data_IF_349516933452
#
_entry.id   IF_349516933452
#
_cell.length_a   1.000
_cell.length_b   1.000
_cell.length_c   1.000
_cell.angle_alpha   90.00
_cell.angle_beta   90.00
_cell.angle_gamma   90.00
#
_symmetry.space_group_name_H-M   'P 1'
#
loop_
_entity.id
_entity.type
_entity.pdbx_description
1 polymer ?
#
# COMPACT_ATOMS: atom_id res chain seq x y z
N UNK A 1 31.26 14.31 -20.79
CA UNK A 1 30.38 14.68 -20.06
C UNK A 1 29.46 13.20 -19.60
N UNK A 2 29.17 13.14 -18.44
CA UNK A 2 28.53 11.83 -17.84
C UNK A 2 26.75 12.21 -18.44
N UNK A 3 26.03 11.00 -19.11
CA UNK A 3 24.92 10.97 -19.59
C UNK A 3 23.76 11.66 -18.49
N UNK A 4 22.81 12.05 -18.48
CA UNK A 4 22.18 12.62 -17.34
C UNK A 4 21.07 11.33 -16.95
N UNK A 5 21.16 10.15 -17.78
CA UNK A 5 20.53 9.13 -17.24
C UNK A 5 21.15 8.02 -16.19
N UNK A 6 22.49 8.00 -16.97
CA UNK A 6 23.55 7.24 -15.75
C UNK A 6 23.62 8.03 -14.79
N UNK A 7 23.66 9.48 -14.66
CA UNK A 7 23.79 9.92 -13.32
C UNK A 7 22.69 10.09 -12.76
N UNK A 8 21.45 10.04 -13.17
CA UNK A 8 20.54 9.98 -12.13
C UNK A 8 20.08 8.10 -11.84
N UNK A 9 20.57 7.32 -12.50
CA UNK A 9 20.83 6.10 -12.18
C UNK A 9 21.91 5.52 -10.81
N UNK A 10 22.45 6.53 -11.09
CA UNK A 10 24.03 6.64 -9.89
C UNK A 10 23.16 6.71 -8.41
N UNK A 11 22.65 7.85 -8.40
CA UNK A 11 21.91 8.63 -7.30
C UNK A 11 20.61 7.70 -6.90
N UNK A 12 19.70 6.78 -7.51
CA UNK A 12 18.83 6.48 -7.41
C UNK A 12 19.46 5.09 -6.35
N UNK A 13 20.58 4.72 -7.04
CA UNK A 13 21.46 3.33 -6.59
C UNK A 13 21.70 3.96 -4.84
N UNK A 14 21.69 5.04 -4.67
CA UNK A 14 22.14 5.23 -2.94
C UNK A 14 21.07 4.75 -1.89
N UNK A 15 20.95 4.11 -1.26
CA UNK A 15 20.14 3.53 -0.56
C UNK A 15 19.27 4.22 0.07
N UNK A 16 19.95 4.95 0.36
CA UNK A 16 18.60 6.54 1.01
C UNK A 16 17.80 7.06 -0.06
N UNK A 17 18.52 7.38 -1.17
CA UNK A 17 17.60 7.91 -1.99
C UNK A 17 16.51 7.16 -2.76
N UNK A 18 16.99 5.42 -3.08
CA UNK A 18 15.88 4.75 -3.28
C UNK A 18 14.72 4.31 -2.30
N UNK A 19 15.04 4.49 -0.57
CA UNK A 19 13.90 4.24 0.21
C UNK A 19 13.03 5.42 -0.25
N UNK A 20 13.56 6.64 0.05
CA UNK A 20 12.77 7.93 -0.41
C UNK A 20 11.71 7.64 -1.82
N UNK A 21 12.84 7.02 -2.63
CA UNK A 21 11.90 6.97 -4.23
C UNK A 21 10.56 5.78 -4.17
N UNK A 22 10.93 4.57 -3.02
CA UNK A 22 9.96 3.63 -2.86
C UNK A 22 8.72 4.26 -2.48
N UNK A 23 9.00 5.01 -0.98
CA UNK A 23 8.41 5.65 -0.40
C UNK A 23 7.12 6.53 -1.65
N UNK A 24 7.81 7.37 -2.01
CA UNK A 24 7.01 8.36 -3.28
C UNK A 24 6.25 7.25 -3.97
N UNK A 25 7.12 6.27 -4.31
CA UNK A 25 5.93 5.47 -5.44
C UNK A 25 4.75 4.56 -4.61
N UNK A 26 4.77 4.12 -3.55
CA UNK A 26 4.36 3.84 -2.94
C UNK A 26 2.75 4.79 -2.34
N UNK A 27 3.23 6.11 -2.05
CA UNK A 27 1.95 6.79 -1.90
C UNK A 27 1.83 7.95 -2.98
N UNK A 28 1.97 7.21 -4.19
CA UNK A 28 1.52 7.30 -5.83
C UNK A 28 0.49 6.36 -5.87
N UNK A 29 0.70 5.16 -5.44
CA UNK A 29 0.13 4.11 -5.78
C UNK A 29 -1.20 4.22 -4.76
N UNK A 30 -0.78 4.77 -3.47
CA UNK A 30 -2.12 4.88 -2.57
C UNK A 30 -3.17 6.02 -3.13
N UNK A 31 -2.36 7.35 -3.58
CA UNK A 31 -3.68 8.02 -4.39
C UNK A 31 -4.36 7.79 -5.36
N UNK A 32 -3.45 6.74 -6.17
CA UNK A 32 -4.24 5.90 -7.31
C UNK A 32 -5.49 4.99 -6.53
N UNK A 33 -5.08 4.62 -5.24
CA UNK A 33 -6.31 3.30 -4.84
C UNK A 33 -6.74 4.38 -4.40
N UNK A 34 -6.75 5.54 -3.33
CA UNK A 34 -8.01 6.43 -3.03
C UNK A 34 -8.84 7.07 -4.36
N UNK A 35 -8.69 7.39 -5.32
CA UNK A 35 -9.20 7.76 -6.59
C UNK A 35 -10.33 6.16 -7.18
N UNK A 36 -9.99 5.12 -7.42
CA UNK A 36 -10.44 3.81 -7.29
C UNK A 36 -11.38 3.62 -6.25
N UNK A 37 -10.95 3.98 -5.39
CA UNK A 37 -12.11 3.21 -3.82
C UNK A 37 -13.60 4.41 -3.47
N UNK A 38 -12.59 5.50 -3.76
CA UNK A 38 -13.94 6.95 -3.95
C UNK A 38 -14.61 6.19 -5.21
N UNK A 39 -14.40 6.17 -6.26
CA UNK A 39 -15.24 6.02 -7.21
C UNK A 39 -16.08 4.60 -7.24
N UNK A 40 -15.16 3.26 -6.84
CA UNK A 40 -16.26 2.40 -6.80
C UNK A 40 -17.22 2.66 -4.94
N UNK A 41 -16.97 2.88 -4.21
CA UNK A 41 -17.59 3.16 -3.36
C UNK A 41 -18.33 4.25 -3.41
N UNK A 42 -18.65 4.98 -4.38
CA UNK A 42 -19.70 6.19 -4.94
C UNK A 42 -21.21 5.79 -4.15
N UNK A 43 -22.08 4.25 -4.62
CA UNK A 43 -23.12 4.11 -4.52
C UNK A 43 -23.54 3.69 -2.52
N UNK A 44 -22.23 3.31 -1.87
CA UNK A 44 -22.42 2.97 -0.70
C UNK A 44 -22.07 4.14 0.45
N UNK A 45 -21.97 5.06 -0.12
CA UNK A 45 -20.84 6.11 0.92
C UNK A 45 -21.71 6.75 1.56
N UNK A 46 -23.02 7.15 1.14
CA UNK A 46 -24.30 7.60 1.71
C UNK A 46 -25.34 6.38 2.93
N UNK A 47 -24.63 4.83 2.52
CA UNK A 47 -25.47 3.85 3.14
C UNK A 47 -25.14 3.75 4.11
N UNK A 48 -23.26 3.32 4.03
CA UNK A 48 -22.72 2.48 5.14
C UNK A 48 -21.73 3.12 5.62
N UNK A 49 -21.43 3.56 6.45
CA UNK A 49 -20.71 4.32 7.26
C UNK A 49 -19.06 3.94 7.45
N UNK A 50 -19.16 2.35 7.29
CA UNK A 50 -17.55 1.77 6.88
C UNK A 50 -17.23 1.83 5.64
N UNK A 51 -17.55 2.42 4.85
CA UNK A 51 -17.26 2.65 3.06
C UNK A 51 -15.99 3.79 3.44
N UNK A 52 -16.76 4.59 4.10
CA UNK A 52 -15.68 5.63 4.49
C UNK A 52 -14.11 5.21 5.25
N UNK A 53 -13.78 4.44 5.79
CA UNK A 53 -13.01 3.73 6.21
C UNK A 53 -11.35 3.52 5.65
N UNK A 54 -11.74 2.93 3.96
CA UNK A 54 -10.53 3.18 3.60
C UNK A 54 -10.21 4.55 2.99
N UNK A 55 -11.02 4.78 2.56
CA UNK A 55 -10.99 6.82 2.00
C UNK A 55 -10.61 7.55 2.89
N UNK A 56 -10.59 7.38 4.25
CA UNK A 56 -10.09 8.46 5.37
C UNK A 56 -8.76 7.98 5.50
N UNK A 57 -8.23 6.41 6.05
CA UNK A 57 -7.14 5.86 5.52
C UNK A 57 -5.87 6.53 4.74
N UNK A 58 -6.58 6.24 3.39
CA UNK A 58 -5.35 6.37 2.23
C UNK A 58 -5.13 8.01 2.47
N UNK A 59 -6.16 8.74 2.69
CA UNK A 59 -5.87 10.11 2.77
C UNK A 59 -5.33 10.87 3.50
N UNK A 60 -5.75 10.02 5.25
CA UNK A 60 -4.77 10.37 6.29
C UNK A 60 -3.66 9.54 6.27
N UNK A 61 -2.96 8.74 5.11
CA UNK A 61 -1.73 8.41 4.77
C UNK A 61 -0.84 9.02 3.64
N UNK A 62 -1.75 9.76 2.69
CA UNK A 62 -1.18 10.46 1.72
C UNK A 62 -0.45 12.11 2.79
N UNK A 63 -1.34 12.38 3.52
CA UNK A 63 -0.66 13.65 4.41
C UNK A 63 0.47 13.13 5.40
N UNK A 64 -0.10 12.03 6.00
CA UNK A 64 1.35 11.38 7.06
C UNK A 64 2.53 11.22 6.18
N UNK A 65 2.19 10.62 5.02
CA UNK A 65 3.05 10.55 3.88
C UNK A 65 3.54 11.44 3.28
N UNK A 66 3.71 12.38 2.95
CA UNK A 66 3.99 14.00 3.23
C UNK A 66 5.02 14.53 3.81
N UNK A 67 3.95 14.18 5.10
CA UNK A 67 5.18 15.00 6.36
C UNK A 67 6.41 14.05 6.54
N UNK A 68 6.26 12.66 6.38
CA UNK A 68 7.28 11.46 7.02
C UNK A 68 8.43 11.51 5.77
N UNK A 69 7.78 12.04 4.96
CA UNK A 69 9.00 12.30 3.33
C UNK A 69 9.90 13.83 3.81
N UNK A 70 9.22 14.88 4.36
CA UNK A 70 9.54 16.08 4.35
C UNK A 70 10.26 15.96 5.32
N UNK A 71 10.18 15.34 6.95
CA UNK A 71 11.02 15.02 8.02
C UNK A 71 11.53 13.99 7.92
N UNK A 72 12.34 13.38 7.09
CA UNK A 72 12.93 11.92 7.33
C UNK A 72 14.06 11.35 8.13
N UNK A 73 14.62 12.90 7.98
CA UNK A 73 15.59 13.13 9.25
C UNK A 73 15.50 13.21 10.64
N UNK A 74 13.98 14.08 10.63
CA UNK A 74 14.02 13.99 11.89
C UNK A 74 12.92 12.96 12.83
N UNK A 75 12.88 12.29 12.28
CA UNK A 75 12.02 10.72 13.27
C UNK A 75 10.81 10.84 12.10
N UNK A 76 10.52 11.46 11.00
CA UNK A 76 9.25 11.19 9.63
C UNK A 76 9.48 9.71 9.54
N UNK A 77 10.54 8.90 9.40
CA UNK A 77 10.46 7.28 9.26
C UNK A 77 9.83 7.00 10.26
N UNK A 78 9.51 7.07 11.58
CA UNK A 78 8.64 6.52 12.71
C UNK A 78 7.17 6.41 12.21
N UNK A 79 7.05 7.96 11.45
CA UNK A 79 5.58 8.24 11.54
C UNK A 79 5.02 7.75 9.81
N UNK A 80 5.97 7.46 8.89
CA UNK A 80 5.38 6.79 8.22
C UNK A 80 5.66 5.21 8.66
N UNK A 81 6.18 4.67 9.21
CA UNK A 81 6.16 3.39 10.12
C UNK A 81 4.83 2.97 10.46
N UNK A 82 4.50 3.68 11.59
CA UNK A 82 3.03 3.46 12.43
C UNK A 82 1.78 3.93 10.84
N UNK A 83 1.95 4.79 10.09
CA UNK A 83 0.69 5.02 9.33
C UNK A 83 0.90 3.84 8.25
N UNK A 84 2.06 2.88 7.83
CA UNK A 84 2.26 2.01 7.00
C UNK A 84 1.02 0.76 8.02
N UNK A 85 1.77 1.10 9.39
CA UNK A 85 1.22 -0.56 9.91
C UNK A 85 -0.16 -0.60 10.13
N UNK A 86 -1.13 0.60 10.08
CA UNK A 86 -2.51 0.60 10.23
C UNK A 86 -3.53 -0.17 9.01
N UNK A 87 -2.39 0.00 7.57
CA UNK A 87 -2.63 -0.37 6.41
C UNK A 87 -2.89 -1.61 6.32
N UNK A 88 -2.25 -2.77 6.77
CA UNK A 88 -2.85 -3.90 6.72
C UNK A 88 -3.67 -4.35 7.78
N UNK A 89 -4.02 -3.48 8.96
CA UNK A 89 -5.55 -3.37 9.89
C UNK A 89 -6.46 -3.58 9.10
N UNK A 90 -6.36 -2.13 8.39
CA UNK A 90 -7.89 -1.73 7.24
C UNK A 90 -7.89 -2.73 6.08
N UNK A 91 -6.76 -3.22 5.63
CA UNK A 91 -7.05 -4.04 4.79
C UNK A 91 -7.42 -5.26 5.28
N UNK A 92 -7.21 -6.08 6.14
CA UNK A 92 -7.68 -7.35 6.28
C UNK A 92 -9.33 -6.84 7.06
N UNK A 93 -9.52 -6.20 7.79
CA UNK A 93 -10.51 -5.66 8.57
C UNK A 93 -12.03 -5.38 7.15
N UNK A 94 -11.10 -5.10 5.84
CA UNK A 94 -12.05 -4.96 4.71
C UNK A 94 -11.94 -5.72 4.53
N UNK A 95 -11.33 -6.76 4.04
CA UNK A 95 -11.32 -8.13 3.19
C UNK A 95 -12.40 -9.14 4.18
N UNK A 96 -12.39 -8.84 5.20
CA UNK A 96 -13.43 -9.76 6.52
C UNK A 96 -14.50 -9.16 6.06
N UNK A 97 -14.90 -7.99 6.47
CA UNK A 97 -16.14 -7.11 5.97
C UNK A 97 -16.35 -7.63 4.71
N UNK A 98 -15.98 -7.38 3.54
CA UNK A 98 -16.57 -7.94 2.13
C UNK A 98 -16.96 -9.70 2.15
N UNK A 99 -16.11 -10.35 2.91
CA UNK A 99 -16.20 -11.75 2.66
C UNK A 99 -17.75 -12.25 3.83
N UNK A 100 -18.47 -10.99 4.20
CA UNK A 100 -19.36 -11.59 5.48
C UNK A 100 -18.97 -12.28 6.76
N UNK A 101 -18.03 -12.37 6.87
CA UNK A 101 -17.39 -13.25 7.67
C UNK A 101 -16.98 -14.08 7.82
N UNK A 102 -16.32 -14.89 6.14
CA UNK A 102 -15.98 -16.25 5.90
C UNK A 102 -15.41 -15.82 4.75
N UNK A 103 -13.85 -15.49 5.43
CA UNK A 103 -12.66 -15.24 4.55
C UNK A 103 -12.37 -16.47 3.95
N UNK A 104 -12.20 -17.63 4.17
CA UNK A 104 -11.74 -18.68 3.60
C UNK A 104 -12.61 -18.95 2.70
N UNK A 105 -14.05 -19.51 2.52
CA UNK A 105 -14.86 -19.47 1.71
C UNK A 105 -14.80 -18.02 0.40
N UNK A 106 -14.42 -17.10 0.74
CA UNK A 106 -14.21 -15.76 -0.33
C UNK A 106 -12.97 -16.55 -1.10
N UNK A 107 -12.06 -16.99 -0.42
CA UNK A 107 -10.83 -17.06 -0.91
C UNK A 107 -11.34 -18.35 -1.92
N UNK A 108 -11.61 -19.31 -1.70
CA UNK A 108 -11.92 -21.15 -2.41
C UNK A 108 -12.57 -20.10 -3.80
N UNK A 109 -14.20 -19.07 -3.25
CA UNK A 109 -14.91 -18.62 -4.85
C UNK A 109 -13.22 -17.82 -5.77
N UNK A 110 -12.78 -16.57 -4.90
CA UNK A 110 -11.53 -16.27 -5.86
C UNK A 110 -10.71 -17.73 -6.69
N UNK A 111 -10.45 -18.58 -6.07
CA UNK A 111 -9.07 -19.37 -7.06
C UNK A 111 -10.33 -20.22 -7.36
N UNK A 112 -11.93 -20.56 -7.18
CA UNK A 112 -12.67 -21.21 -8.02
C UNK A 112 -12.57 -19.92 -9.63
N UNK A 113 -12.74 -18.62 -9.37
CA UNK A 113 -13.11 -17.86 -10.58
C UNK A 113 -12.12 -17.95 -11.59
N UNK A 114 -10.65 -17.77 -10.64
CA UNK A 114 -9.33 -17.74 -11.23
C UNK A 114 -8.54 -18.86 -12.45
N UNK A 115 -9.53 -20.03 -12.25
CA UNK A 115 -9.28 -21.47 -12.95
C UNK A 115 -10.67 -21.38 -13.95
N UNK A 116 -11.96 -20.52 -13.77
CA UNK A 116 -13.08 -20.46 -14.41
C UNK A 116 -12.61 -19.84 -16.24
N UNK A 117 -12.84 -20.41 -17.14
CA UNK A 117 -12.67 -19.46 -18.45
C UNK A 117 -12.80 -18.01 -18.34
N UNK A 118 -12.52 -16.96 -18.87
CA UNK A 118 -13.39 -15.70 -19.27
C UNK A 118 -14.72 -15.91 -19.71
N UNK A 119 -15.56 -14.45 -18.95
CA UNK A 119 -16.53 -14.79 -19.67
C UNK A 119 -17.77 -15.79 -18.77
N UNK A 120 -17.23 -16.83 -18.38
CA UNK A 120 -18.11 -18.07 -17.54
C UNK A 120 -18.12 -17.84 -16.28
N UNK A 121 -17.69 -16.54 -15.94
CA UNK A 121 -18.26 -16.24 -14.55
C UNK A 121 -19.44 -16.01 -14.14
N UNK A 122 -20.68 -16.56 -13.21
CA UNK A 122 -21.99 -16.08 -12.66
C UNK A 122 -21.77 -14.96 -12.65
N UNK A 123 -22.61 -13.96 -13.22
CA UNK A 123 -22.35 -12.49 -13.12
C UNK A 123 -23.67 -12.12 -11.58
N UNK A 124 -24.00 -13.17 -11.57
CA UNK A 124 -24.99 -13.09 -10.02
C UNK A 124 -24.55 -12.56 -8.59
N UNK A 125 -22.76 -13.04 -8.58
CA UNK A 125 -22.27 -12.20 -7.48
C UNK A 125 -22.49 -11.02 -7.22
N UNK A 126 -23.17 -10.05 -7.40
CA UNK A 126 -23.47 -8.63 -7.26
C UNK A 126 -22.83 -8.15 -5.42
N UNK A 127 -22.00 -8.65 -4.78
CA UNK A 127 -21.62 -8.28 -3.68
C UNK A 127 -20.29 -7.61 -3.93
N UNK A 128 -19.37 -6.71 -2.99
CA UNK A 128 -18.17 -5.68 -3.33
C UNK A 128 -17.09 -6.82 -3.75
N UNK A 129 -16.13 -6.21 -4.65
CA UNK A 129 -15.01 -7.58 -5.07
C UNK A 129 -14.37 -7.59 -3.53
N UNK A 130 -13.97 -9.07 -3.44
CA UNK A 130 -13.74 -9.80 -1.85
C UNK A 130 -12.38 -9.29 -1.73
N UNK A 131 -11.22 -9.04 -2.91
CA UNK A 131 -10.02 -8.90 -2.50
C UNK A 131 -9.57 -7.76 -2.75
N UNK A 132 -10.46 -6.94 -2.99
CA UNK A 132 -10.12 -5.53 -3.15
C UNK A 132 -9.37 -4.75 -1.88
N UNK A 133 -9.78 -4.49 -0.85
CA UNK A 133 -9.35 -4.84 0.69
C UNK A 133 -7.81 -4.80 1.07
N UNK A 134 -7.33 -6.01 0.12
CA UNK A 134 -5.99 -6.83 0.36
C UNK A 134 -4.46 -5.67 -0.46
N UNK A 135 -5.28 -4.74 -1.46
CA UNK A 135 -4.80 -3.86 -1.51
C UNK A 135 -3.57 -3.06 -0.91
N UNK A 136 -4.60 -2.52 -0.16
CA UNK A 136 -4.27 -2.01 1.63
C UNK A 136 -2.79 -2.92 2.11
N UNK A 137 -3.18 -3.92 2.35
CA UNK A 137 -2.58 -5.00 3.17
C UNK A 137 -0.90 -4.95 2.36
N UNK A 138 -1.26 -5.36 1.26
CA UNK A 138 0.23 -5.49 0.21
C UNK A 138 0.97 -4.06 0.37
N UNK A 139 0.05 -2.83 -0.10
CA UNK A 139 1.01 -1.83 0.35
C UNK A 139 1.72 -0.84 1.57
N UNK A 140 1.05 -1.36 2.33
CA UNK A 140 0.83 -1.58 4.09
C UNK A 140 2.45 -2.10 4.11
N UNK A 141 2.21 -3.47 3.84
CA UNK A 141 3.57 -4.08 4.60
C UNK A 141 4.94 -3.98 3.51
N UNK A 142 4.58 -3.39 2.26
CA UNK A 142 5.96 -3.14 1.52
C UNK A 142 6.25 -1.71 2.00
N UNK A 143 5.42 -0.98 2.22
CA UNK A 143 6.04 0.40 2.99
C UNK A 143 6.73 0.00 4.60
N UNK A 144 5.70 -0.58 5.15
CA UNK A 144 7.06 -1.13 6.80
C UNK A 144 8.29 -1.57 6.03
N UNK A 145 8.68 -2.47 5.23
CA UNK A 145 9.44 -3.16 4.53
C UNK A 145 10.87 -2.13 4.47
N UNK A 146 10.11 -1.17 3.54
CA UNK A 146 10.61 -0.45 2.87
C UNK A 146 11.09 0.72 3.99
N UNK A 147 10.34 1.41 5.17
CA UNK A 147 10.89 2.13 6.15
C UNK A 147 11.34 1.61 7.78
N UNK A 148 11.37 0.24 7.54
CA UNK A 148 12.59 -0.43 8.47
C UNK A 148 13.61 -0.84 7.77
N UNK A 149 14.00 -0.97 6.81
CA UNK A 149 15.42 -1.40 6.07
C UNK A 149 16.68 -0.25 6.36
N UNK A 150 17.31 -0.56 7.24
CA UNK A 150 18.03 0.38 8.25
C UNK A 150 19.64 0.19 7.28
N UNK A 151 20.05 1.61 6.60
CA UNK A 151 21.35 1.49 5.68
C UNK A 151 22.32 1.46 6.81
N UNK A 152 22.17 0.40 7.74
CA UNK A 152 23.54 0.59 8.75
C UNK A 152 24.51 -0.93 8.21
N UNK A 153 24.66 -0.70 7.20
CA UNK A 153 25.62 -2.30 6.52
C UNK A 153 26.57 -1.39 5.42
N UNK A 154 27.44 0.18 5.78
CA UNK A 154 28.63 0.31 5.57
C UNK A 154 29.89 0.76 6.16
N UNK A 155 29.66 0.95 7.13
CA UNK A 155 30.45 1.85 8.01
C UNK A 155 31.38 0.46 8.99
N UNK A 156 31.01 -0.48 9.53
CA UNK A 156 31.73 -1.34 10.10
C UNK A 156 33.06 -2.33 9.31
N UNK A 157 32.83 -1.92 8.03
CA UNK A 157 33.89 -2.39 6.99
C UNK A 157 34.81 -1.26 7.40
N UNK A 158 35.12 -0.16 7.58
CA UNK A 158 36.43 1.07 7.76
C UNK A 158 37.12 0.99 8.78
N UNK A 159 36.63 0.19 10.00
CA UNK A 159 37.27 0.14 11.66
C UNK A 159 37.98 -0.93 11.76
N UNK A 160 38.34 -1.95 10.92
CA UNK A 160 38.91 -3.33 10.95
C UNK A 160 40.03 -3.34 9.61
N UNK A 161 40.30 -2.48 9.21
CA UNK A 161 42.09 -1.91 8.70
C UNK A 161 42.64 -1.10 9.23
#
# INVERSE_FOLDING_TARGET
MRSPVKYLLTQVSKPRIAQRVAVLLLLLGLALLLVEVRFEHQAVLGKKWQAWIPIAYTLAMLVAGGFGLALWSQGGRMILKLAFVIAPLVGLTGFWLHSKGDPWMAMCMVLKVVCMMPGKIPLDGGGPPVLAPLALTGLGLLGLVVCQANCSEVEEQKTSS
#
